data_IF_345613192493
#
_entry.id   IF_345613192493
#
_cell.length_a   1.000
_cell.length_b   1.000
_cell.length_c   1.000
_cell.angle_alpha   90.00
_cell.angle_beta   90.00
_cell.angle_gamma   90.00
#
_symmetry.space_group_name_H-M   'P 1'
#
loop_
_entity.id
_entity.type
_entity.pdbx_description
1 polymer ?
#
# COMPACT_ATOMS: atom_id res chain seq x y z
N UNK A 1 -12.27 -0.92 -23.51
CA UNK A 1 -11.34 0.13 -22.42
C UNK A 1 -10.96 -1.29 -22.07
N UNK A 2 -9.23 -1.48 -21.40
CA UNK A 2 -8.82 -2.08 -20.97
C UNK A 2 -9.23 -2.38 -19.32
N UNK A 3 -10.07 -3.80 -18.88
CA UNK A 3 -10.50 -3.47 -17.38
C UNK A 3 -9.56 -3.33 -16.21
N UNK A 4 -8.13 -3.94 -16.66
CA UNK A 4 -7.18 -3.74 -15.50
C UNK A 4 -6.67 -2.15 -15.36
N UNK A 5 -6.81 -1.74 -16.29
CA UNK A 5 -6.19 0.16 -15.72
C UNK A 5 -7.54 0.48 -15.12
N UNK A 6 -8.89 0.34 -15.76
CA UNK A 6 -9.89 0.60 -14.57
C UNK A 6 -10.02 0.03 -13.35
N UNK A 7 -9.44 -1.22 -12.88
CA UNK A 7 -9.24 -1.77 -11.79
C UNK A 7 -7.86 -0.68 -11.13
N UNK A 8 -6.86 -0.41 -11.54
CA UNK A 8 -5.98 0.19 -10.98
C UNK A 8 -6.58 1.63 -10.66
N UNK A 9 -7.16 2.19 -11.79
CA UNK A 9 -7.73 3.83 -11.02
C UNK A 9 -8.61 3.29 -9.78
N UNK A 10 -9.92 2.42 -9.70
CA UNK A 10 -10.52 2.11 -8.74
C UNK A 10 -9.33 2.43 -7.64
N UNK A 11 -8.29 1.26 -7.19
CA UNK A 11 -7.57 0.78 -6.54
C UNK A 11 -6.79 2.65 -5.82
N UNK A 12 -6.27 2.92 -6.80
CA UNK A 12 -5.66 4.17 -6.34
C UNK A 12 -6.25 5.32 -5.73
N UNK A 13 -7.70 5.25 -6.84
CA UNK A 13 -8.33 6.08 -5.57
C UNK A 13 -9.01 6.22 -4.33
N UNK A 14 -9.48 4.82 -4.21
CA UNK A 14 -9.79 4.38 -2.99
C UNK A 14 -8.36 4.07 -1.94
N UNK A 15 -7.38 4.06 -2.10
CA UNK A 15 -6.34 3.90 -1.37
C UNK A 15 -6.42 5.42 -0.49
N UNK A 16 -6.07 6.05 -1.67
CA UNK A 16 -6.27 8.03 -1.55
C UNK A 16 -7.22 8.04 -0.67
N UNK A 17 -8.06 7.73 -0.58
CA UNK A 17 -9.51 8.06 0.44
C UNK A 17 -9.24 7.77 1.49
N UNK A 18 -9.04 6.66 1.81
CA UNK A 18 -8.54 5.51 2.99
C UNK A 18 -7.41 6.18 3.71
N UNK A 19 -6.14 6.51 3.28
CA UNK A 19 -4.93 7.39 3.42
C UNK A 19 -5.48 8.55 4.33
N UNK A 20 -6.35 9.04 3.49
CA UNK A 20 -6.81 10.76 3.57
C UNK A 20 -7.78 10.27 5.33
N UNK A 21 -8.77 9.41 5.31
CA UNK A 21 -9.58 9.02 6.23
C UNK A 21 -8.36 8.51 7.54
N UNK A 22 -7.61 7.84 7.42
CA UNK A 22 -6.77 7.06 8.44
C UNK A 22 -5.90 8.26 9.51
N UNK A 23 -5.50 9.59 8.09
CA UNK A 23 -4.41 10.39 8.94
C UNK A 23 -3.20 10.06 8.51
N UNK A 24 -3.10 9.28 7.75
CA UNK A 24 -1.82 8.40 7.19
C UNK A 24 -0.87 9.44 6.64
N UNK A 25 0.18 8.67 6.11
CA UNK A 25 1.27 9.89 5.72
C UNK A 25 0.92 10.11 4.13
N UNK A 26 1.70 10.99 3.39
CA UNK A 26 1.05 11.24 1.83
C UNK A 26 1.62 9.82 1.29
N UNK A 27 1.32 9.37 0.17
CA UNK A 27 1.67 8.37 -0.43
C UNK A 27 1.40 8.99 -2.28
N UNK A 28 2.29 8.31 -2.85
CA UNK A 28 2.72 8.48 -4.35
C UNK A 28 2.42 7.06 -5.14
N UNK A 29 2.04 6.84 -6.12
CA UNK A 29 1.47 5.94 -7.00
C UNK A 29 2.36 5.91 -8.39
N UNK A 30 3.08 4.73 -8.58
CA UNK A 30 3.74 4.74 -9.99
C UNK A 30 2.49 3.33 -10.56
N UNK A 31 2.61 3.85 -11.78
CA UNK A 31 1.88 2.80 -12.45
C UNK A 31 2.93 2.04 -14.12
N UNK A 32 3.08 0.96 -13.67
CA UNK A 32 4.60 0.23 -14.35
C UNK A 32 3.08 -1.00 -15.38
N UNK A 33 3.65 -0.38 -16.56
CA UNK A 33 2.74 -1.65 -17.47
C UNK A 33 3.85 -1.92 -18.30
N UNK A 34 3.21 -3.66 -17.79
CA UNK A 34 4.24 -4.83 -18.72
C UNK A 34 3.21 -5.50 -19.77
N UNK A 35 3.77 -5.40 -20.80
CA UNK A 35 3.30 -5.59 -21.99
C UNK A 35 3.29 -7.01 -22.33
N UNK A 36 4.58 -7.46 -21.94
CA UNK A 36 4.63 -8.71 -22.36
C UNK A 36 3.63 -9.54 -21.82
N UNK A 37 3.73 -9.59 -20.27
CA UNK A 37 2.74 -10.36 -19.53
C UNK A 37 1.32 -10.19 -19.29
N UNK A 38 0.80 -8.87 -19.87
CA UNK A 38 -0.07 -7.93 -20.00
C UNK A 38 -0.88 -8.54 -18.75
N UNK A 39 0.34 -7.40 -17.87
CA UNK A 39 0.60 -7.21 -16.39
C UNK A 39 0.63 -5.59 -15.95
N UNK A 40 -0.42 -5.30 -15.65
CA UNK A 40 -0.35 -3.85 -14.62
C UNK A 40 0.19 -3.62 -13.10
N UNK A 41 1.19 -3.03 -13.22
CA UNK A 41 1.58 -2.67 -11.91
C UNK A 41 1.04 -1.19 -10.99
N UNK A 42 1.02 -1.18 -9.76
CA UNK A 42 0.81 -0.33 -9.15
C UNK A 42 1.79 -0.44 -8.02
N UNK A 43 2.80 0.29 -7.90
CA UNK A 43 3.83 0.63 -6.85
C UNK A 43 3.26 1.63 -5.76
N UNK A 44 3.37 1.82 -4.33
CA UNK A 44 2.98 2.68 -3.74
C UNK A 44 4.15 2.97 -2.45
N UNK A 45 4.38 4.33 -2.73
CA UNK A 45 5.74 5.08 -1.99
C UNK A 45 5.17 5.93 -0.79
N UNK A 46 5.32 5.77 0.46
CA UNK A 46 4.83 6.11 1.47
C UNK A 46 5.65 7.24 2.14
N UNK A 47 5.42 8.27 2.34
CA UNK A 47 6.47 9.53 3.12
C UNK A 47 6.80 9.17 4.76
N UNK A 48 7.45 8.86 4.71
CA UNK A 48 8.20 8.84 6.19
C UNK A 48 9.08 10.16 6.85
N UNK A 49 8.51 10.79 7.67
CA UNK A 49 8.82 12.20 8.29
C UNK A 49 10.57 11.99 8.53
N UNK A 50 11.15 10.93 8.33
CA UNK A 50 12.50 10.95 7.89
C UNK A 50 13.89 10.23 6.84
N UNK A 51 12.73 9.26 5.97
CA UNK A 51 13.41 8.98 5.38
C UNK A 51 12.80 9.32 3.80
N UNK A 52 11.83 10.00 3.95
CA UNK A 52 11.19 10.70 2.58
C UNK A 52 10.05 9.39 1.88
N UNK A 53 9.97 9.47 0.87
CA UNK A 53 9.32 8.37 -0.42
C UNK A 53 10.09 6.95 -0.10
N UNK A 54 9.30 6.12 0.85
CA UNK A 54 9.61 4.35 0.99
C UNK A 54 8.55 3.65 0.44
N UNK A 55 9.00 2.84 -0.44
CA UNK A 55 8.04 1.21 -1.01
C UNK A 55 7.88 1.03 -0.37
N UNK A 56 6.42 0.99 0.31
CA UNK A 56 5.77 0.41 0.96
C UNK A 56 5.05 -1.04 0.51
N UNK A 57 4.87 -0.95 -1.00
CA UNK A 57 3.72 -1.88 -1.06
C UNK A 57 3.73 -1.89 -2.91
N UNK A 58 3.44 -2.78 -3.63
CA UNK A 58 2.85 -2.97 -4.89
C UNK A 58 1.93 -4.00 -5.28
N UNK A 59 1.04 -3.78 -5.88
CA UNK A 59 -0.14 -4.78 -6.68
C UNK A 59 0.58 -4.78 -7.91
N UNK A 60 0.08 -6.34 -8.43
CA UNK A 60 0.21 -6.55 -9.82
C UNK A 60 -1.08 -7.17 -10.24
N UNK A 61 -1.70 -6.48 -11.18
CA UNK A 61 -3.06 -7.24 -11.53
C UNK A 61 -2.96 -7.61 -12.76
N UNK A 62 -3.24 -8.73 -13.38
CA UNK A 62 -3.38 -9.41 -14.69
C UNK A 62 -4.86 -9.66 -14.81
N UNK A 63 -5.35 -9.51 -15.74
CA UNK A 63 -6.45 -9.99 -16.12
C UNK A 63 -6.79 -11.61 -16.72
N UNK A 64 -7.93 -11.52 -16.21
CA UNK A 64 -7.86 -13.30 -16.60
C UNK A 64 -9.28 -13.56 -17.37
N UNK A 65 -9.50 -13.62 -18.64
CA UNK A 65 -10.05 -13.60 -19.08
C UNK A 65 -10.81 -14.93 -18.81
N UNK A 66 -12.68 -14.70 -18.78
CA UNK A 66 -13.24 -15.99 -18.35
C UNK A 66 -14.11 -15.88 -19.72
N UNK A 67 -14.56 -17.53 -20.07
CA UNK A 67 -15.34 -18.00 -21.39
C UNK A 67 -16.61 -16.89 -21.43
N UNK A 68 -17.02 -16.87 -20.04
CA UNK A 68 -18.34 -16.55 -20.05
C UNK A 68 -18.84 -14.91 -20.06
N UNK A 69 -17.69 -14.31 -20.91
CA UNK A 69 -18.11 -12.72 -21.10
C UNK A 69 -17.18 -12.01 -19.55
N UNK A 70 -17.40 -12.46 -18.71
CA UNK A 70 -17.32 -12.12 -17.13
C UNK A 70 -15.24 -12.05 -17.23
N UNK A 71 -14.66 -10.67 -16.96
CA UNK A 71 -13.22 -10.69 -16.91
C UNK A 71 -13.25 -10.51 -14.96
N UNK A 72 -12.12 -11.63 -14.96
CA UNK A 72 -11.52 -11.54 -13.38
C UNK A 72 -10.33 -11.14 -13.18
N UNK A 73 -9.87 -10.53 -12.23
CA UNK A 73 -8.58 -10.14 -11.99
C UNK A 73 -7.67 -10.74 -10.96
N UNK A 74 -6.62 -10.71 -11.64
CA UNK A 74 -5.89 -11.63 -10.50
C UNK A 74 -4.76 -10.68 -9.82
N UNK A 75 -5.23 -10.05 -8.83
CA UNK A 75 -4.02 -9.11 -7.57
C UNK A 75 -2.94 -10.05 -6.95
N UNK A 76 -2.28 -9.89 -7.21
CA UNK A 76 -0.94 -10.43 -6.42
C UNK A 76 -0.19 -9.02 -5.53
N UNK A 77 -0.51 -9.17 -4.84
CA UNK A 77 0.09 -7.85 -3.58
C UNK A 77 1.11 -8.22 -2.75
N UNK A 78 2.39 -7.21 -2.62
CA UNK A 78 3.08 -7.60 -2.26
C UNK A 78 4.16 -6.74 -1.00
N UNK A 79 4.23 -6.72 -0.03
CA UNK A 79 4.68 -6.09 0.84
C UNK A 79 6.07 -6.07 0.22
N UNK A 80 6.76 -4.83 0.23
CA UNK A 80 8.23 -4.77 -0.05
C UNK A 80 9.36 -4.47 0.92
N UNK A 81 8.68 -4.52 2.25
CA UNK A 81 9.35 -4.29 3.50
C UNK A 81 9.52 -5.97 3.82
N UNK A 82 8.91 -6.91 3.83
CA UNK A 82 8.88 -7.92 4.49
C UNK A 82 9.10 -9.14 3.40
N UNK A 83 8.82 -8.94 2.07
CA UNK A 83 8.81 -9.52 0.81
C UNK A 83 7.72 -10.35 0.83
N UNK A 84 6.38 -10.25 2.20
CA UNK A 84 5.48 -11.06 1.77
C UNK A 84 4.18 -10.67 0.66
N UNK A 85 4.34 -11.58 0.15
CA UNK A 85 3.11 -11.84 -1.09
C UNK A 85 1.68 -12.72 -0.48
N UNK A 86 0.94 -11.81 -1.02
CA UNK A 86 -0.89 -12.26 -0.68
C UNK A 86 -1.36 -11.66 -2.01
N UNK A 87 -1.76 -12.93 -2.84
CA UNK A 87 -2.89 -12.97 -3.95
C UNK A 87 -4.43 -13.14 -3.17
N UNK A 88 -4.98 -12.14 -4.29
CA UNK A 88 -6.58 -11.93 -4.25
C UNK A 88 -7.36 -11.67 -5.69
N UNK A 89 -8.15 -12.47 -5.53
CA UNK A 89 -8.79 -12.61 -7.02
C UNK A 89 -10.20 -11.96 -6.93
N UNK A 90 -9.75 -10.63 -8.03
CA UNK A 90 -10.81 -9.53 -7.74
C UNK A 90 -12.36 -10.39 -9.45
N UNK A 91 -13.61 -10.76 -8.64
CA UNK A 91 -14.43 -11.07 -9.51
C UNK A 91 -15.63 -9.39 -10.00
N UNK A 92 -14.95 -8.87 -10.72
CA UNK A 92 -15.59 -8.06 -11.12
C UNK A 92 -17.01 -8.41 -11.75
N UNK A 93 -17.97 -8.67 -11.46
CA UNK A 93 -19.32 -8.83 -11.85
C UNK A 93 -19.97 -7.68 -12.22
N UNK A 94 -20.44 -6.75 -10.81
CA UNK A 94 -21.12 -5.61 -11.06
C UNK A 94 -20.58 -5.12 -10.20
N UNK A 95 -20.44 -3.12 -10.73
CA UNK A 95 -20.07 -1.73 -10.53
C UNK A 95 -19.85 -2.00 -9.05
N UNK A 96 -21.10 -2.41 -8.00
CA UNK A 96 -21.54 -2.43 -6.75
C UNK A 96 -20.75 -3.44 -5.90
N UNK A 97 -20.27 -4.48 -6.89
CA UNK A 97 -19.76 -5.45 -6.05
C UNK A 97 -18.11 -4.95 -6.00
N UNK A 98 -17.12 -4.63 -6.95
CA UNK A 98 -16.24 -3.92 -7.47
C UNK A 98 -15.62 -2.81 -6.01
N UNK A 99 -16.21 -2.45 -5.05
CA UNK A 99 -15.78 -2.02 -4.25
C UNK A 99 -15.38 -2.72 -2.71
N UNK A 100 -16.24 -3.33 -2.61
CA UNK A 100 -16.23 -4.38 -1.84
C UNK A 100 -15.24 -5.52 -2.13
N UNK A 101 -15.00 -5.77 -3.53
CA UNK A 101 -13.84 -6.60 -3.27
C UNK A 101 -12.97 -5.54 -3.40
N UNK A 102 -12.46 -4.37 -3.90
CA UNK A 102 -11.21 -3.64 -3.65
C UNK A 102 -11.03 -3.47 -2.16
N UNK A 103 -11.94 -3.36 -1.27
CA UNK A 103 -11.76 -3.70 0.15
C UNK A 103 -10.66 -4.59 0.77
N UNK A 104 -10.42 -5.75 0.43
CA UNK A 104 -9.64 -6.63 0.60
C UNK A 104 -8.28 -6.31 0.05
N UNK A 105 -8.26 -5.74 -0.59
CA UNK A 105 -6.91 -4.61 -1.41
C UNK A 105 -6.47 -3.66 -0.41
N UNK A 106 -7.71 -3.07 -0.07
CA UNK A 106 -7.10 -1.87 1.18
C UNK A 106 -6.96 -2.37 2.64
N UNK A 107 -7.81 -3.30 3.01
CA UNK A 107 -7.00 -4.09 4.57
C UNK A 107 -5.90 -4.71 4.38
N UNK A 108 -4.98 -5.13 3.54
CA UNK A 108 -4.23 -5.46 3.13
C UNK A 108 -2.77 -4.39 3.01
N UNK A 109 -3.18 -3.55 2.61
CA UNK A 109 -2.11 -2.29 2.85
C UNK A 109 -2.65 -1.26 3.73
N UNK A 110 -3.27 -1.13 4.78
CA UNK A 110 -3.77 -1.09 5.69
C UNK A 110 -3.10 -1.72 7.41
N UNK A 111 -2.83 -2.97 6.50
CA UNK A 111 -1.73 -3.72 7.52
C UNK A 111 -0.37 -3.28 7.23
N UNK A 112 -0.24 -3.32 6.05
CA UNK A 112 1.42 -3.61 5.66
C UNK A 112 2.28 -1.85 5.83
N UNK A 113 1.04 -0.64 5.75
CA UNK A 113 1.62 0.59 6.39
C UNK A 113 1.39 0.98 7.73
N UNK A 114 0.16 0.17 8.57
CA UNK A 114 0.00 0.39 9.99
C UNK A 114 1.70 -0.66 10.67
N UNK A 115 2.16 -1.31 10.28
CA UNK A 115 3.59 -2.28 10.69
C UNK A 115 4.75 -0.83 9.80
N UNK A 116 4.32 -0.21 9.13
CA UNK A 116 5.37 0.99 9.16
C UNK A 116 5.73 2.65 9.83
N UNK A 117 4.46 2.39 10.56
CA UNK A 117 4.27 3.32 11.59
C UNK A 117 4.88 2.70 12.69
N UNK A 118 4.62 1.99 13.16
CA UNK A 118 5.30 0.49 14.49
C UNK A 118 6.96 0.83 14.56
N UNK A 119 7.27 1.14 13.46
CA UNK A 119 8.95 0.97 13.89
C UNK A 119 9.25 1.74 14.53
N UNK A 120 8.56 3.29 14.64
CA UNK A 120 9.33 4.91 15.00
C UNK A 120 8.31 4.92 16.28
N UNK A 121 7.91 4.38 16.98
CA UNK A 121 7.20 4.51 18.29
C UNK A 121 8.60 3.54 19.10
N UNK A 122 8.93 4.22 20.41
CA UNK A 122 10.26 3.96 21.41
C UNK A 122 11.51 4.24 20.05
N UNK A 123 12.12 5.58 20.43
CA UNK A 123 12.39 6.10 22.14
C UNK A 123 12.90 7.80 22.33
N UNK A 124 11.94 8.15 22.79
CA UNK A 124 11.90 9.30 23.39
C UNK A 124 12.14 9.55 25.02
N UNK A 125 13.27 9.61 25.61
CA UNK A 125 13.09 10.42 26.62
C UNK A 125 13.26 9.99 28.31
N UNK A 126 13.79 10.64 28.91
CA UNK A 126 13.81 11.92 29.35
C UNK A 126 15.77 12.42 29.97
N UNK A 127 15.81 13.74 29.32
CA UNK A 127 17.07 14.51 29.95
C UNK A 127 17.24 14.13 31.31
N UNK A 128 18.29 13.89 32.44
CA UNK A 128 18.29 14.32 33.43
C UNK A 128 19.49 15.14 34.14
N UNK A 129 18.94 16.81 33.94
CA UNK A 129 20.07 18.00 34.50
C UNK A 129 19.99 17.64 35.77
N UNK A 130 21.43 18.37 36.32
CA UNK A 130 21.88 18.41 37.50
C UNK A 130 22.57 17.48 38.62
N UNK A 131 23.28 16.95 38.69
CA UNK A 131 24.15 18.06 40.21
C UNK A 131 25.96 18.69 39.52
N UNK A 132 25.96 19.58 40.18
CA UNK A 132 27.27 20.47 40.63
C UNK A 132 28.16 19.97 41.60
N UNK A 133 29.17 19.56 41.51
CA UNK A 133 30.01 19.46 42.77
C UNK A 133 31.33 19.27 42.03
N UNK A 134 31.97 20.84 42.35
CA UNK A 134 33.50 20.73 43.12
C UNK A 134 34.58 19.66 43.11
N UNK A 135 35.38 19.71 42.65
CA UNK A 135 37.09 19.29 43.68
C UNK A 135 38.06 19.66 43.03
N UNK A 136 38.81 20.87 43.16
CA UNK A 136 39.97 21.23 43.03
C UNK A 136 41.12 20.56 43.68
N UNK A 137 42.17 19.72 43.43
CA UNK A 137 43.82 19.63 43.70
C UNK A 137 44.54 18.87 42.65
#
# INVERSE_FOLDING_TARGET
MNRSVEIVNILRSGMNAQMEKDGSPSARYTRIFNFNENRISLKMDVLLDQKGFVPMGRIDVTEIPTNNGRITCSCVLTELQTGKVQRVILRLRDPSQRQVECEKVYEFFRRVIGFGQQDNAETFTPEAEANVGDFTD
#
